data_IF_895722671299
#
_entry.id   IF_895722671299
#
_cell.length_a   1.000
_cell.length_b   1.000
_cell.length_c   1.000
_cell.angle_alpha   90.00
_cell.angle_beta   90.00
_cell.angle_gamma   90.00
#
_symmetry.space_group_name_H-M   'P 1'
#
loop_
_entity.id
_entity.type
_entity.pdbx_description
1 polymer ?
#
# COMPACT_ATOMS: atom_id res chain seq x y z
N UNK A 1 -4.58 -1.85 -24.29
CA UNK A 1 -5.70 -1.22 -24.10
C UNK A 1 -6.10 0.01 -24.25
N UNK A 2 -6.78 0.75 -25.20
CA UNK A 2 -7.16 2.21 -25.39
C UNK A 2 -7.35 2.87 -24.36
N UNK A 3 -6.78 4.23 -24.45
CA UNK A 3 -7.11 5.23 -23.63
C UNK A 3 -8.50 5.07 -23.13
N UNK A 4 -9.46 5.07 -23.59
CA UNK A 4 -10.84 5.40 -22.85
C UNK A 4 -11.00 4.13 -22.11
N UNK A 5 -11.04 3.01 -22.39
CA UNK A 5 -10.59 1.83 -21.76
C UNK A 5 -10.41 1.99 -20.28
N UNK A 6 -9.21 2.02 -20.48
CA UNK A 6 -7.92 2.41 -19.52
C UNK A 6 -8.41 3.80 -18.39
N UNK A 7 -9.34 4.99 -18.92
CA UNK A 7 -10.05 5.45 -17.81
C UNK A 7 -10.83 4.86 -17.22
N UNK A 8 -11.98 4.50 -18.35
CA UNK A 8 -13.29 3.63 -17.35
C UNK A 8 -12.61 2.40 -16.42
N UNK A 9 -11.64 1.89 -16.57
CA UNK A 9 -10.78 0.80 -15.82
C UNK A 9 -10.55 1.25 -14.54
N UNK A 10 -9.75 2.68 -14.19
CA UNK A 10 -9.42 3.44 -13.20
C UNK A 10 -10.58 4.11 -12.73
N UNK A 11 -11.50 4.38 -13.29
CA UNK A 11 -12.60 4.81 -12.58
C UNK A 11 -13.48 3.72 -11.85
N UNK A 12 -13.62 2.76 -12.38
CA UNK A 12 -14.31 1.77 -11.35
C UNK A 12 -13.96 1.07 -10.32
N UNK A 13 -12.36 0.90 -10.28
CA UNK A 13 -11.75 0.83 -9.12
C UNK A 13 -11.65 1.96 -8.00
N UNK A 14 -11.36 3.34 -8.80
CA UNK A 14 -11.75 4.44 -7.81
C UNK A 14 -13.07 4.68 -7.03
N UNK A 15 -14.40 4.38 -7.75
CA UNK A 15 -14.85 4.49 -7.20
C UNK A 15 -15.62 2.89 -6.14
N UNK A 16 -15.17 1.86 -6.12
CA UNK A 16 -15.10 1.13 -5.67
C UNK A 16 -14.18 1.19 -3.92
N UNK A 17 -12.86 2.16 -4.68
CA UNK A 17 -11.78 2.12 -3.18
C UNK A 17 -12.86 3.38 -2.58
N UNK A 18 -13.16 4.48 -2.55
CA UNK A 18 -13.84 5.55 -2.21
C UNK A 18 -15.08 4.45 -1.34
N UNK A 19 -16.41 3.71 -1.91
CA UNK A 19 -17.18 3.33 -1.23
C UNK A 19 -16.26 2.44 -0.10
N UNK A 20 -15.15 1.78 0.00
CA UNK A 20 -14.91 0.92 0.96
C UNK A 20 -13.89 1.56 2.04
N UNK A 21 -13.68 2.62 1.73
CA UNK A 21 -13.33 3.66 2.68
C UNK A 21 -14.33 4.54 3.37
N UNK A 22 -15.21 4.82 2.90
CA UNK A 22 -16.67 5.74 3.26
C UNK A 22 -17.72 4.36 4.02
N UNK A 23 -17.36 3.31 3.89
CA UNK A 23 -18.02 2.18 4.54
C UNK A 23 -16.92 1.61 5.86
N UNK A 24 -18.30 1.41 7.25
CA UNK A 24 -17.42 0.88 8.48
C UNK A 24 -16.46 0.12 7.82
N UNK A 25 -15.28 -0.17 8.21
CA UNK A 25 -14.41 -0.77 7.79
C UNK A 25 -14.75 -2.79 8.67
N UNK A 26 -14.82 -3.68 7.70
CA UNK A 26 -15.44 -4.82 8.56
C UNK A 26 -13.86 -5.08 9.13
N UNK A 27 -13.74 -5.15 10.58
CA UNK A 27 -13.18 -5.75 11.74
C UNK A 27 -12.55 -7.25 11.20
N UNK A 28 -11.46 -7.17 10.98
CA UNK A 28 -10.67 -8.40 10.37
C UNK A 28 -10.54 -9.09 12.16
N UNK A 29 -10.99 -10.21 12.47
CA UNK A 29 -10.36 -10.63 13.65
C UNK A 29 -9.68 -11.95 13.75
N UNK A 30 -9.15 -11.54 14.50
CA UNK A 30 -7.74 -12.79 14.48
C UNK A 30 -7.99 -14.44 14.66
N UNK A 31 -7.66 -14.82 14.33
CA UNK A 31 -7.72 -16.57 14.15
C UNK A 31 -6.51 -17.05 15.32
N UNK A 32 -5.43 -16.02 15.87
CA UNK A 32 -4.83 -16.35 16.99
C UNK A 32 -4.70 -14.93 17.78
N UNK A 33 -3.77 -15.38 19.12
CA UNK A 33 -3.54 -14.42 19.31
C UNK A 33 -2.62 -13.70 18.94
N UNK A 34 -2.75 -12.20 18.25
CA UNK A 34 -1.89 -11.46 18.33
C UNK A 34 -0.68 -11.02 19.10
N UNK A 35 0.19 -10.59 18.67
CA UNK A 35 1.57 -10.12 19.15
C UNK A 35 1.01 -8.65 19.31
N UNK A 36 1.42 -7.96 19.91
CA UNK A 36 1.24 -6.50 20.77
C UNK A 36 1.79 -5.68 19.56
N UNK A 37 1.00 -4.92 18.56
CA UNK A 37 1.42 -4.04 17.20
C UNK A 37 2.34 -3.32 17.39
N UNK A 38 3.41 -3.13 16.85
CA UNK A 38 4.73 -2.00 16.86
C UNK A 38 4.07 -0.99 16.55
N UNK A 39 2.86 -0.86 15.56
CA UNK A 39 2.03 0.35 15.36
C UNK A 39 0.85 0.19 15.20
N UNK A 40 -0.23 1.02 15.02
CA UNK A 40 -1.53 1.36 14.84
C UNK A 40 -2.00 0.69 13.07
N UNK A 41 -2.03 -0.16 12.75
CA UNK A 41 -1.89 -0.25 10.90
C UNK A 41 -3.08 0.07 10.40
N UNK A 42 -4.05 0.55 11.10
CA UNK A 42 -5.38 1.46 10.60
C UNK A 42 -5.03 3.08 10.07
N UNK A 43 -3.92 3.43 11.25
CA UNK A 43 -3.49 4.75 11.08
C UNK A 43 -2.97 5.10 10.03
N UNK A 44 -2.23 3.84 8.62
CA UNK A 44 -1.65 4.15 7.98
C UNK A 44 -2.49 4.28 6.47
N UNK A 45 -1.98 5.88 5.87
CA UNK A 45 -2.98 6.59 4.94
C UNK A 45 -1.58 6.22 3.32
N UNK A 46 -1.74 5.61 2.76
CA UNK A 46 -0.67 5.14 2.05
C UNK A 46 -0.65 6.57 1.23
N UNK A 47 -1.51 7.67 0.93
CA UNK A 47 -1.55 8.44 0.36
C UNK A 47 -0.80 10.19 0.67
N UNK A 48 -0.74 9.87 2.41
CA UNK A 48 0.35 10.69 3.03
C UNK A 48 1.57 10.60 2.81
N UNK A 49 2.21 9.55 2.68
CA UNK A 49 3.39 8.75 2.72
C UNK A 49 4.57 9.41 1.64
N UNK A 50 4.95 9.49 2.33
CA UNK A 50 6.56 9.74 1.32
C UNK A 50 6.90 9.20 -0.13
N UNK A 51 6.61 10.12 -1.24
CA UNK A 51 7.02 9.00 -2.20
C UNK A 51 8.40 8.38 -2.75
N UNK A 52 8.59 7.81 -3.02
CA UNK A 52 9.81 6.81 -3.46
C UNK A 52 9.76 6.53 -4.60
N UNK A 53 10.87 6.69 -4.86
CA UNK A 53 11.03 5.92 -7.05
C UNK A 53 10.85 4.27 -6.96
N UNK A 54 10.56 4.09 -8.26
CA UNK A 54 9.84 2.80 -7.97
C UNK A 54 11.26 1.37 -7.95
N UNK A 55 12.59 1.83 -7.66
CA UNK A 55 13.51 1.30 -7.38
C UNK A 55 13.95 1.42 -6.15
N UNK A 56 13.28 2.12 -5.44
CA UNK A 56 13.90 2.30 -3.50
C UNK A 56 14.32 1.15 -3.27
N UNK A 57 13.90 -0.26 -3.29
CA UNK A 57 14.88 -1.43 -2.97
C UNK A 57 16.25 -1.62 -3.33
N UNK A 58 16.83 -0.41 -4.02
CA UNK A 58 18.40 -0.35 -4.67
C UNK A 58 18.86 0.77 -3.51
N UNK A 59 17.79 1.47 -2.71
CA UNK A 59 18.49 2.68 -2.08
C UNK A 59 19.62 2.16 -1.08
N UNK A 60 20.80 2.69 -0.56
CA UNK A 60 21.63 2.09 0.24
C UNK A 60 20.80 2.45 1.37
N UNK A 61 20.69 1.31 2.46
CA UNK A 61 19.90 0.52 3.91
C UNK A 61 19.71 2.48 4.72
N UNK A 62 18.54 2.32 4.79
CA UNK A 62 18.51 2.98 6.07
C UNK A 62 18.20 2.09 6.79
N UNK A 63 18.62 1.93 7.98
CA UNK A 63 18.84 0.91 8.89
C UNK A 63 17.75 -0.35 9.67
N UNK A 64 16.46 0.35 8.66
CA UNK A 64 15.74 -0.61 9.33
C UNK A 64 15.28 -1.57 8.32
N UNK A 65 15.13 -2.92 8.90
CA UNK A 65 14.27 -3.95 8.39
C UNK A 65 13.39 -4.12 7.86
N UNK A 66 12.93 -5.42 6.98
CA UNK A 66 11.20 -5.29 6.17
C UNK A 66 10.45 -4.32 6.42
N UNK A 67 10.01 -3.45 4.96
CA UNK A 67 9.24 -2.77 4.81
C UNK A 67 8.13 -2.31 3.80
N UNK A 68 6.85 -2.18 4.53
CA UNK A 68 5.58 -2.29 3.88
C UNK A 68 5.72 -0.87 2.59
N UNK A 69 5.23 -1.63 1.56
CA UNK A 69 5.31 -0.67 0.22
C UNK A 69 3.93 -0.39 -0.50
N UNK A 70 3.46 0.81 -1.09
CA UNK A 70 2.46 0.76 -1.53
C UNK A 70 2.62 1.56 -3.37
N UNK A 71 2.03 1.02 -4.06
CA UNK A 71 2.11 1.32 -5.53
C UNK A 71 0.61 2.19 -5.45
N UNK A 72 0.70 3.50 -6.08
CA UNK A 72 -0.21 4.54 -6.19
C UNK A 72 -0.38 4.46 -7.21
N UNK A 73 -1.82 5.12 -8.08
CA UNK A 73 -2.10 6.03 -9.19
C UNK A 73 -1.49 7.70 -9.00
N UNK A 74 -1.00 8.02 -9.17
CA UNK A 74 -0.62 9.67 -9.18
C UNK A 74 -1.09 11.11 -9.41
N UNK A 75 -1.89 10.27 -10.81
CA UNK A 75 -3.28 11.04 -11.15
C UNK A 75 -5.22 10.77 -10.60
N UNK A 76 -5.08 9.86 -10.01
CA UNK A 76 -6.19 9.85 -9.20
C UNK A 76 -5.91 8.54 -8.14
N UNK A 77 -6.69 8.91 -6.86
CA UNK A 77 -5.94 8.14 -5.58
C UNK A 77 -6.33 7.04 -5.69
N UNK A 78 -5.66 5.63 -6.30
CA UNK A 78 -6.21 4.39 -6.29
C UNK A 78 -5.08 3.97 -5.83
N UNK A 79 -5.10 3.20 -5.17
CA UNK A 79 -3.72 1.82 -4.61
C UNK A 79 -3.97 0.92 -5.41
N UNK A 80 -3.01 0.86 -6.45
CA UNK A 80 -2.67 -0.30 -6.73
C UNK A 80 -1.64 -1.28 -6.29
N UNK A 81 -1.07 -1.91 -5.32
CA UNK A 81 -0.76 -2.66 -4.93
C UNK A 81 0.16 -2.20 -3.26
N UNK A 82 -0.27 -3.12 -2.48
CA UNK A 82 0.96 -3.23 -1.17
C UNK A 82 1.61 -4.30 -1.46
N UNK A 83 3.12 -4.17 -0.83
CA UNK A 83 4.10 -4.91 -0.58
C UNK A 83 4.83 -5.19 0.36
N UNK A 84 5.55 -6.09 0.69
CA UNK A 84 6.41 -5.70 1.61
C UNK A 84 7.83 -6.54 0.96
N UNK A 85 8.87 -5.16 1.79
CA UNK A 85 10.18 -5.97 1.29
C UNK A 85 10.58 -7.39 2.60
N UNK A 86 11.43 -8.75 2.02
CA UNK A 86 12.15 -9.19 3.19
C UNK A 86 13.29 -8.99 4.10
N UNK A 87 14.54 -8.80 3.40
CA UNK A 87 15.63 -8.33 3.34
C UNK A 87 16.07 -7.28 3.11
N UNK A 88 17.13 -6.79 4.04
CA UNK A 88 18.31 -5.89 3.68
C UNK A 88 19.07 -6.39 2.33
N UNK A 89 19.98 -5.73 1.31
CA UNK A 89 20.65 -6.38 0.19
C UNK A 89 21.92 -7.35 0.84
N UNK A 90 22.35 -7.16 2.26
CA UNK A 90 23.54 -7.87 2.98
C UNK A 90 23.13 -8.95 3.32
N UNK A 91 21.54 -9.73 3.19
CA UNK A 91 21.36 -11.14 3.72
C UNK A 91 20.55 -11.69 2.54
N UNK A 92 20.59 -11.48 0.93
CA UNK A 92 20.97 -12.47 0.26
C UNK A 92 21.66 -13.52 -0.55
#
# INVERSE_FOLDING_TARGET
>A
MDETALVRWKSQIYDYQQRVRESEPLQQTALFDLTPAHCDPDSIDPFSLRLHPSEFYRLPDNDSEACLYFIIDNTLPILLYVGETKRTPSQR
#
